data_IF_135207170882
#
_entry.id   IF_135207170882
#
_cell.length_a   1.000
_cell.length_b   1.000
_cell.length_c   1.000
_cell.angle_alpha   90.00
_cell.angle_beta   90.00
_cell.angle_gamma   90.00
#
_symmetry.space_group_name_H-M   'P 1'
#
loop_
_entity.id
_entity.type
_entity.pdbx_description
1 polymer ?
#
# COMPACT_ATOMS: atom_id res chain seq x y z
N UNK A 1 -12.50 -23.33 4.80
CA UNK A 1 -11.92 -22.72 5.81
C UNK A 1 -10.67 -22.92 5.26
N UNK A 2 -9.86 -21.59 4.71
CA UNK A 2 -8.62 -21.23 3.89
C UNK A 2 -7.78 -21.67 5.26
N UNK A 3 -6.40 -22.48 5.17
CA UNK A 3 -5.54 -22.71 6.01
C UNK A 3 -5.37 -21.08 6.68
N UNK A 4 -5.16 -20.98 7.86
CA UNK A 4 -5.00 -20.39 9.18
C UNK A 4 -3.14 -19.14 8.70
N UNK A 5 -2.30 -20.36 7.72
CA UNK A 5 -0.89 -19.83 7.53
C UNK A 5 -1.22 -19.02 6.30
N UNK A 6 -2.37 -18.72 5.72
CA UNK A 6 -2.41 -18.14 4.02
C UNK A 6 -2.70 -16.73 4.48
N UNK A 7 -2.94 -16.12 5.59
CA UNK A 7 -2.96 -14.60 5.54
C UNK A 7 -1.78 -13.69 5.59
N UNK A 8 -1.79 -12.68 4.75
CA UNK A 8 -0.88 -11.72 4.93
C UNK A 8 -1.05 -10.39 6.06
N UNK A 9 -2.13 -9.92 5.77
CA UNK A 9 -2.59 -8.93 7.20
C UNK A 9 -4.09 -8.69 7.34
N UNK A 10 -4.51 -9.16 8.96
CA UNK A 10 -5.25 -9.39 9.42
C UNK A 10 -5.89 -8.17 10.26
N UNK A 11 -7.12 -7.94 10.12
CA UNK A 11 -7.58 -6.76 11.25
C UNK A 11 -8.95 -7.70 12.05
N UNK A 12 -8.89 -7.82 13.18
CA UNK A 12 -9.74 -8.50 14.31
C UNK A 12 -10.28 -7.08 15.01
N UNK A 13 -11.62 -6.89 14.48
CA UNK A 13 -12.44 -5.72 15.46
C UNK A 13 -11.83 -4.26 15.69
N UNK A 14 -10.99 -3.56 14.83
CA UNK A 14 -9.72 -3.02 14.71
C UNK A 14 -10.72 -1.70 15.29
N UNK A 15 -10.75 -0.49 16.05
CA UNK A 15 -11.29 0.64 16.20
C UNK A 15 -9.97 1.71 16.45
N UNK A 16 -10.16 2.86 15.76
CA UNK A 16 -9.64 3.79 15.97
C UNK A 16 -9.71 5.57 15.96
N UNK A 17 -9.78 5.86 17.24
CA UNK A 17 -10.06 7.21 17.36
C UNK A 17 -8.80 8.31 16.84
N UNK A 18 -8.95 9.45 16.58
CA UNK A 18 -8.14 10.79 16.89
C UNK A 18 -8.15 11.90 17.07
N UNK A 19 -8.07 12.29 18.35
CA UNK A 19 -8.97 12.76 19.00
C UNK A 19 -9.88 12.19 19.62
N UNK A 20 -11.15 13.07 19.24
CA UNK A 20 -12.48 13.15 19.86
C UNK A 20 -13.28 12.34 18.66
N UNK A 21 -12.36 12.43 17.43
CA UNK A 21 -13.59 11.55 16.26
C UNK A 21 -13.15 10.12 15.94
N UNK A 22 -14.15 9.62 15.85
CA UNK A 22 -13.78 8.16 15.82
C UNK A 22 -13.55 7.64 14.08
N UNK A 23 -12.50 7.37 13.42
CA UNK A 23 -12.06 7.17 11.98
C UNK A 23 -12.63 5.64 11.89
N UNK A 24 -12.30 4.48 12.41
CA UNK A 24 -12.55 3.22 12.43
C UNK A 24 -13.08 2.82 13.38
N UNK A 25 -13.88 2.08 13.09
CA UNK A 25 -15.22 1.44 14.28
C UNK A 25 -15.41 -0.68 14.07
N UNK A 26 -14.60 -1.25 15.03
CA UNK A 26 -14.74 -2.18 14.55
C UNK A 26 -14.93 -2.87 13.62
N UNK A 27 -13.85 -2.81 12.30
CA UNK A 27 -13.22 -3.25 10.71
C UNK A 27 -12.59 -4.24 11.31
N UNK A 28 -13.11 -5.51 10.13
CA UNK A 28 -12.47 -6.66 10.44
C UNK A 28 -12.22 -6.76 8.81
N UNK A 29 -10.77 -7.49 8.37
CA UNK A 29 -11.10 -8.22 7.07
C UNK A 29 -9.81 -8.82 7.22
N UNK A 30 -9.37 -9.90 6.27
CA UNK A 30 -8.15 -10.71 5.91
C UNK A 30 -7.90 -10.44 4.46
N UNK A 31 -6.83 -10.76 4.47
CA UNK A 31 -5.54 -10.17 3.20
C UNK A 31 -4.72 -11.15 2.97
N UNK A 32 -5.30 -12.42 1.76
CA UNK A 32 -4.39 -13.80 1.56
C UNK A 32 -3.41 -13.13 1.12
N UNK A 33 -2.14 -14.17 1.23
CA UNK A 33 -0.85 -14.02 0.99
C UNK A 33 -0.55 -13.82 -0.56
N UNK A 34 0.07 -13.31 -1.49
CA UNK A 34 0.12 -13.40 -2.82
C UNK A 34 -1.00 -12.47 -3.64
N UNK A 35 -1.85 -11.99 -2.83
CA UNK A 35 -3.67 -11.61 -3.25
C UNK A 35 -3.34 -9.90 -3.30
N UNK A 36 -4.25 -9.46 -3.95
CA UNK A 36 -4.62 -8.23 -4.40
C UNK A 36 -5.66 -7.52 -3.66
N UNK A 37 -5.90 -6.84 -2.33
CA UNK A 37 -6.74 -6.88 -1.62
C UNK A 37 -6.48 -4.89 -1.65
N UNK A 38 -8.09 -4.62 -2.79
CA UNK A 38 -8.30 -2.52 -2.13
C UNK A 38 -9.01 -2.31 -1.50
N UNK A 39 -9.02 -1.43 -0.40
CA UNK A 39 -9.93 -0.78 0.15
C UNK A 39 -10.19 0.45 -0.46
N UNK A 40 -12.01 0.77 -0.85
CA UNK A 40 -12.73 1.50 -1.43
C UNK A 40 -13.18 2.76 0.19
N UNK A 41 -13.01 3.69 -0.60
CA UNK A 41 -13.83 5.07 0.78
C UNK A 41 -13.74 6.19 -0.06
N UNK A 42 -14.41 7.05 0.40
CA UNK A 42 -14.64 8.51 0.00
C UNK A 42 -13.14 8.87 0.88
N UNK A 43 -12.54 10.00 0.61
CA UNK A 43 -11.95 10.91 1.00
C UNK A 43 -11.99 11.19 2.80
N UNK A 44 -11.50 10.79 3.68
CA UNK A 44 -11.75 11.13 5.12
C UNK A 44 -12.06 9.62 5.62
N UNK A 45 -12.53 8.72 4.94
CA UNK A 45 -13.28 7.33 5.61
C UNK A 45 -12.08 6.41 6.23
N UNK A 46 -10.94 7.36 6.21
CA UNK A 46 -10.18 6.01 6.88
C UNK A 46 -9.52 5.10 6.70
N UNK A 47 -9.12 4.76 5.20
CA UNK A 47 -8.14 4.41 4.68
C UNK A 47 -7.09 4.40 4.72
N UNK A 48 -6.23 5.73 5.20
CA UNK A 48 -4.88 5.41 4.89
C UNK A 48 -4.39 5.11 6.56
N UNK A 49 -5.54 5.38 7.37
CA UNK A 49 -5.20 5.12 9.23
C UNK A 49 -5.27 4.00 8.85
N UNK A 50 -6.13 3.07 8.34
CA UNK A 50 -5.99 1.77 8.51
C UNK A 50 -4.38 0.63 7.73
N UNK A 51 -4.32 1.85 6.39
CA UNK A 51 -2.48 1.24 6.23
C UNK A 51 -1.48 1.65 7.43
N UNK A 52 -1.51 2.76 7.69
CA UNK A 52 -0.80 3.28 8.98
C UNK A 52 -0.87 2.10 10.42
N UNK A 53 -1.96 1.45 10.70
CA UNK A 53 -1.69 0.77 11.54
C UNK A 53 -1.10 -0.37 10.81
N UNK A 54 -1.51 -1.21 9.85
CA UNK A 54 -0.74 -2.07 9.12
C UNK A 54 0.52 -2.37 9.34
N UNK A 55 1.40 -1.09 9.89
CA UNK A 55 2.64 -1.57 9.66
C UNK A 55 3.39 -0.61 11.48
N UNK A 56 2.75 -0.18 12.56
CA UNK A 56 2.63 0.40 13.36
C UNK A 56 2.78 1.65 13.13
N UNK A 57 2.32 2.17 12.93
CA UNK A 57 2.36 3.79 12.53
C UNK A 57 1.58 4.52 13.72
N UNK A 58 0.56 4.00 13.21
CA UNK A 58 -0.82 4.19 14.18
C UNK A 58 -0.85 2.90 14.95
N UNK A 59 -0.93 2.64 16.57
CA UNK A 59 -1.64 1.77 17.15
C UNK A 59 -3.31 1.83 17.46
N UNK A 60 -3.86 0.58 17.34
CA UNK A 60 -5.21 0.55 17.05
C UNK A 60 -5.77 0.75 18.48
N UNK A 61 -6.89 1.42 19.31
CA UNK A 61 -7.18 1.81 20.59
C UNK A 61 -8.62 0.51 20.71
N UNK A 62 -8.87 -0.36 19.85
CA UNK A 62 -9.48 -1.51 20.27
C UNK A 62 -8.96 -2.98 19.10
N UNK A 63 -9.31 -3.95 19.46
CA UNK A 63 -8.88 -4.86 18.45
C UNK A 63 -7.79 -5.21 18.38
N UNK A 64 -7.46 -6.22 17.28
CA UNK A 64 -5.92 -6.56 16.95
C UNK A 64 -5.37 -6.45 15.51
N UNK A 65 -4.19 -6.71 15.40
CA UNK A 65 -3.74 -6.33 13.78
C UNK A 65 -2.61 -7.42 13.83
N UNK A 66 -2.50 -8.26 12.76
CA UNK A 66 -1.58 -9.40 12.80
C UNK A 66 -0.72 -9.25 11.12
N UNK A 67 0.00 -9.48 11.57
CA UNK A 67 1.23 -9.45 9.93
C UNK A 67 1.97 -10.51 9.95
N UNK A 68 1.31 -11.93 8.90
CA UNK A 68 2.17 -12.70 8.90
C UNK A 68 1.94 -13.45 10.03
N UNK A 69 0.57 -13.77 10.67
CA UNK A 69 0.19 -14.21 11.54
C UNK A 69 0.92 -14.05 12.98
N UNK A 70 1.53 -12.38 13.32
CA UNK A 70 2.22 -12.25 14.40
C UNK A 70 1.09 -10.91 14.50
N UNK A 71 1.24 -10.95 15.88
CA UNK A 71 0.38 -10.23 16.25
C UNK A 71 0.90 -8.54 17.22
N UNK A 72 0.97 -7.67 15.96
CA UNK A 72 1.89 -6.53 15.90
C UNK A 72 1.22 -5.28 16.88
N UNK A 73 0.10 -5.40 17.45
CA UNK A 73 -0.69 -4.37 18.14
C UNK A 73 -0.23 -3.76 19.38
N UNK A 74 0.64 -4.66 20.07
CA UNK A 74 1.39 -4.37 21.01
C UNK A 74 2.79 -4.12 21.31
N UNK A 75 3.77 -4.32 19.86
CA UNK A 75 4.92 -4.29 19.75
C UNK A 75 5.19 -3.06 19.77
N UNK A 76 6.54 -2.62 20.39
CA UNK A 76 7.22 -1.15 20.11
C UNK A 76 7.95 -1.08 19.04
N UNK A 77 8.59 -0.23 19.21
CA UNK A 77 9.40 -0.04 17.89
C UNK A 77 10.56 -0.95 17.53
N UNK A 78 10.88 -1.75 18.15
CA UNK A 78 12.07 -2.70 18.31
C UNK A 78 11.30 -3.76 17.33
N UNK A 79 10.48 -4.11 18.08
CA UNK A 79 9.69 -4.98 17.48
C UNK A 79 8.95 -4.98 16.16
N UNK A 80 8.57 -3.38 16.08
CA UNK A 80 7.87 -3.73 14.27
C UNK A 80 9.23 -3.57 13.39
N UNK A 81 10.26 -3.64 13.70
CA UNK A 81 10.91 -3.11 12.94
C UNK A 81 11.38 -4.55 11.69
N UNK A 82 11.41 -5.66 12.34
CA UNK A 82 11.62 -6.73 10.84
C UNK A 82 10.11 -6.73 10.08
N UNK A 83 8.87 -6.17 11.01
CA UNK A 83 7.59 -5.77 10.18
C UNK A 83 7.71 -5.23 8.97
N UNK A 84 8.68 -4.00 9.64
CA UNK A 84 8.47 -2.88 8.51
C UNK A 84 9.56 -3.30 7.29
N UNK A 85 10.46 -3.86 7.34
CA UNK A 85 11.50 -4.81 6.17
C UNK A 85 11.05 -5.29 5.68
N UNK A 86 10.46 -6.36 5.51
CA UNK A 86 9.59 -6.98 4.90
C UNK A 86 7.87 -6.29 4.06
N UNK A 87 8.00 -5.14 4.72
CA UNK A 87 6.61 -4.29 4.45
C UNK A 87 6.97 -3.05 3.42
N UNK A 88 6.65 -2.92 2.57
CA UNK A 88 6.71 -1.65 1.39
C UNK A 88 5.80 -0.79 1.95
N UNK A 89 5.64 0.29 1.54
CA UNK A 89 4.71 1.46 1.56
C UNK A 89 5.00 2.90 0.87
N UNK A 90 3.96 2.88 -0.11
CA UNK A 90 3.98 3.54 -1.33
C UNK A 90 2.80 5.04 -0.73
N UNK A 91 3.56 5.85 -0.03
CA UNK A 91 2.63 7.36 0.94
C UNK A 91 1.94 7.99 -0.68
N UNK A 92 0.99 8.58 -0.11
CA UNK A 92 0.01 9.48 -1.55
C UNK A 92 0.95 10.23 -2.23
N UNK A 93 1.86 10.74 -1.49
CA UNK A 93 2.82 11.94 -2.28
C UNK A 93 3.97 11.16 -2.04
N UNK A 94 4.46 9.88 -2.76
CA UNK A 94 5.43 8.92 -2.53
C UNK A 94 6.23 9.56 -1.56
N UNK A 95 6.12 10.56 -0.46
CA UNK A 95 7.44 10.91 0.36
C UNK A 95 8.74 10.32 0.36
N UNK A 96 9.09 10.67 -0.97
CA UNK A 96 10.82 10.91 -1.05
C UNK A 96 11.55 11.46 -0.21
N UNK A 97 12.58 11.71 -0.03
CA UNK A 97 13.48 11.93 0.85
C UNK A 97 14.59 13.70 0.12
N UNK A 98 14.02 14.91 0.01
CA UNK A 98 13.77 16.12 -0.60
C UNK A 98 15.45 16.00 -1.00
N UNK A 99 16.25 15.68 0.13
CA UNK A 99 17.92 16.17 0.14
C UNK A 99 19.03 15.29 0.30
N UNK A 100 18.35 13.84 -0.82
CA UNK A 100 18.80 13.08 -1.22
C UNK A 100 18.51 12.71 -2.86
N UNK A 101 19.41 12.40 -3.90
CA UNK A 101 19.19 11.99 -5.18
C UNK A 101 18.45 11.03 -5.52
N UNK A 102 17.96 10.76 -6.66
CA UNK A 102 16.66 9.60 -7.08
C UNK A 102 17.55 8.42 -6.46
N UNK A 103 18.83 8.09 -7.05
CA UNK A 103 19.61 7.32 -6.73
C UNK A 103 19.57 6.89 -5.05
N UNK A 104 20.08 7.41 -4.66
CA UNK A 104 20.18 7.60 -2.85
C UNK A 104 18.33 7.07 -2.05
N UNK A 105 17.88 7.69 -2.42
CA UNK A 105 16.35 7.61 -1.72
C UNK A 105 15.97 6.11 -2.32
N UNK A 106 16.46 5.46 -3.11
CA UNK A 106 16.15 3.88 -3.70
C UNK A 106 17.51 3.04 -2.65
N UNK A 107 18.83 3.62 -2.44
CA UNK A 107 19.36 2.55 -1.85
C UNK A 107 19.56 3.29 -0.57
N UNK A 108 18.89 3.82 0.35
CA UNK A 108 18.83 4.06 1.65
C UNK A 108 17.97 3.02 2.60
N UNK A 109 17.09 2.45 1.90
CA UNK A 109 16.26 1.56 2.91
C UNK A 109 17.03 -0.34 2.53
N UNK A 110 17.66 0.06 1.48
CA UNK A 110 18.64 -1.08 0.88
C UNK A 110 20.04 -1.36 1.98
N UNK A 111 20.55 -0.07 2.41
CA UNK A 111 21.81 0.39 3.00
C UNK A 111 20.84 -0.14 5.38
N UNK A 112 20.37 0.35 5.16
CA UNK A 112 19.39 0.27 6.34
C UNK A 112 19.15 -1.43 6.67
N UNK A 113 18.87 -2.14 5.35
CA UNK A 113 18.07 -3.50 5.87
C UNK A 113 19.65 -4.69 5.25
N UNK A 114 20.07 -4.26 4.56
CA UNK A 114 21.07 -5.41 4.51
C UNK A 114 22.74 -5.12 4.85
N UNK A 115 23.28 -5.57 5.10
CA UNK A 115 25.16 -5.19 5.36
C UNK A 115 25.66 -5.51 3.76
N UNK A 116 24.70 -4.84 2.38
CA UNK A 116 25.54 -5.79 1.16
C UNK A 116 26.88 -4.83 0.81
N UNK A 117 27.91 -5.33 -0.13
CA UNK A 117 28.70 -4.71 -0.46
C UNK A 117 27.78 -3.66 -1.53
N UNK A 118 28.70 -2.11 -1.59
CA UNK A 118 28.47 -1.47 -2.63
C UNK A 118 28.23 -1.57 -3.69
N UNK A 119 28.80 -2.48 -4.41
CA UNK A 119 28.63 -3.12 -5.45
C UNK A 119 27.10 -3.60 -5.45
N UNK A 120 26.67 -4.33 -5.19
CA UNK A 120 25.16 -4.99 -5.11
C UNK A 120 24.40 -4.66 -5.29
N UNK A 121 24.68 -3.50 -4.11
CA UNK A 121 23.52 -1.94 -3.84
C UNK A 121 23.51 -1.53 -5.14
N UNK A 122 24.34 -0.60 -6.17
CA UNK A 122 24.28 -0.34 -7.07
C UNK A 122 23.49 -0.86 -8.20
N UNK A 123 23.81 -2.14 -7.96
CA UNK A 123 23.14 -2.95 -9.67
C UNK A 123 21.98 -2.55 -9.07
N UNK A 124 21.63 -3.31 -7.50
CA UNK A 124 20.04 -3.04 -7.14
C UNK A 124 19.53 -2.01 -7.76
N UNK A 125 19.78 -0.66 -6.94
CA UNK A 125 19.09 0.89 -7.37
C UNK A 125 19.05 0.83 -8.76
N UNK A 126 20.07 0.68 -10.01
CA UNK A 126 19.69 0.86 -10.91
C UNK A 126 18.69 0.20 -11.73
N UNK A 127 18.41 -1.56 -11.09
CA UNK A 127 17.22 -2.02 -11.47
C UNK A 127 16.13 -2.07 -11.12
N UNK A 128 16.04 -1.35 -9.72
CA UNK A 128 14.39 -0.52 -9.37
C UNK A 128 14.34 0.84 -10.20
N UNK A 129 15.42 1.76 -11.03
CA UNK A 129 14.98 2.54 -11.34
C UNK A 129 14.42 2.44 -12.50
N UNK A 130 15.55 1.56 -13.34
CA UNK A 130 14.93 1.01 -14.88
C UNK A 130 13.68 0.23 -14.61
N UNK A 131 13.24 -0.23 -13.16
CA UNK A 131 11.54 -0.89 -13.45
C UNK A 131 10.34 0.21 -13.17
N UNK A 132 10.73 1.87 -13.62
CA UNK A 132 10.28 2.52 -12.95
C UNK A 132 10.05 3.67 -14.00
N UNK A 133 11.11 3.50 -14.49
CA UNK A 133 11.59 4.38 -15.89
C UNK A 133 12.27 5.51 -15.07
N UNK A 134 13.10 5.50 -14.64
CA UNK A 134 14.22 6.79 -13.94
C UNK A 134 15.29 6.31 -14.27
N UNK A 135 15.93 5.22 -14.76
CA UNK A 135 17.17 5.22 -14.78
C UNK A 135 18.47 6.21 -14.77
N UNK A 136 17.99 6.92 -16.03
CA UNK A 136 18.67 8.13 -16.53
C UNK A 136 18.44 9.45 -16.06
N UNK A 137 17.27 8.96 -14.93
CA UNK A 137 17.24 9.84 -13.50
C UNK A 137 18.06 9.95 -12.64
N UNK A 138 18.97 9.05 -12.29
CA UNK A 138 19.80 8.48 -10.81
C UNK A 138 20.11 9.83 -10.52
N UNK A 139 20.55 10.66 -10.43
CA UNK A 139 21.98 11.65 -10.26
C UNK A 139 20.74 13.00 -10.07
N UNK A 140 19.51 12.79 -10.42
CA UNK A 140 19.21 14.62 -10.22
C UNK A 140 18.47 14.24 -8.68
N UNK A 141 17.94 14.68 -8.31
CA UNK A 141 17.11 15.66 -6.90
C UNK A 141 15.34 15.68 -7.15
N UNK A 142 14.64 15.07 -5.79
CA UNK A 142 13.25 14.72 -5.96
C UNK A 142 12.61 15.99 -6.86
N UNK A 143 13.25 17.21 -6.18
CA UNK A 143 12.90 19.00 -6.86
C UNK A 143 12.70 18.92 -8.40
N UNK A 144 13.79 18.07 -8.91
CA UNK A 144 13.77 18.23 -10.54
C UNK A 144 13.06 17.03 -10.89
N UNK A 145 12.24 16.62 -10.41
CA UNK A 145 11.04 15.67 -10.78
C UNK A 145 9.85 16.33 -11.20
N UNK A 146 8.90 15.44 -11.70
CA UNK A 146 7.39 15.80 -11.97
C UNK A 146 7.25 15.39 -10.75
N UNK A 147 5.49 15.52 -10.50
CA UNK A 147 4.79 15.37 -9.69
C UNK A 147 4.40 13.32 -9.65
N UNK A 148 4.66 12.57 -10.95
CA UNK A 148 4.47 11.80 -11.37
C UNK A 148 5.76 10.95 -11.28
N UNK A 149 6.66 11.14 -11.33
CA UNK A 149 8.04 10.77 -11.52
C UNK A 149 8.56 10.68 -10.05
N UNK A 150 8.18 11.73 -9.00
CA UNK A 150 8.47 11.53 -7.40
C UNK A 150 7.61 10.25 -7.01
N UNK A 151 6.51 10.01 -7.40
CA UNK A 151 5.18 9.00 -7.29
C UNK A 151 6.22 7.82 -7.11
N UNK A 152 6.69 7.54 -8.77
CA UNK A 152 7.34 6.74 -9.58
C UNK A 152 8.53 6.25 -8.58
N UNK A 153 9.31 7.22 -8.45
CA UNK A 153 10.66 7.14 -7.01
C UNK A 153 10.26 6.23 -5.86
N UNK A 154 8.84 7.06 -5.39
CA UNK A 154 8.57 6.38 -4.37
C UNK A 154 8.25 4.61 -4.29
N UNK A 155 7.68 4.10 -5.47
CA UNK A 155 7.37 2.92 -5.83
C UNK A 155 8.90 2.19 -5.78
N UNK A 156 9.63 2.47 -6.69
CA UNK A 156 10.95 2.19 -6.57
C UNK A 156 12.09 1.99 -5.32
N UNK A 157 11.49 2.62 -4.34
CA UNK A 157 11.95 3.05 -3.07
C UNK A 157 11.47 1.85 -2.05
N UNK A 158 9.85 1.49 -2.19
CA UNK A 158 9.20 0.78 -1.58
C UNK A 158 9.77 -0.64 -1.79
N UNK A 159 9.82 -0.82 -3.50
CA UNK A 159 10.37 -2.34 -3.79
C UNK A 159 11.52 -2.59 -3.52
N UNK A 160 12.88 -1.83 -3.01
CA UNK A 160 13.95 -1.99 -3.11
C UNK A 160 14.39 -3.18 -2.52
N UNK A 161 13.67 -3.20 -1.11
CA UNK A 161 13.97 -4.73 -0.43
C UNK A 161 13.29 -5.99 -0.73
N UNK A 162 12.47 -6.14 -2.01
CA UNK A 162 11.56 -6.81 -1.98
C UNK A 162 10.79 -7.20 -1.28
N UNK A 163 9.96 -5.99 -0.90
CA UNK A 163 8.65 -6.34 0.14
C UNK A 163 7.43 -7.88 -0.16
N UNK A 164 7.68 -8.62 0.69
CA UNK A 164 6.85 -9.61 0.74
C UNK A 164 4.78 -8.79 0.99
N UNK A 165 4.94 -7.71 1.47
CA UNK A 165 4.17 -6.85 1.53
C UNK A 165 4.30 -5.74 0.98
N UNK A 166 3.11 -5.35 -0.01
CA UNK A 166 3.19 -3.49 -0.38
C UNK A 166 1.92 -3.13 0.09
N UNK A 167 2.04 -1.98 0.74
CA UNK A 167 0.74 -1.10 1.05
C UNK A 167 0.70 -0.18 0.27
N UNK A 168 -0.30 0.52 -0.28
CA UNK A 168 -0.30 2.12 -1.09
C UNK A 168 -1.29 2.60 -0.90
N UNK A 169 -1.00 3.61 -0.68
CA UNK A 169 -1.92 4.84 -0.23
C UNK A 169 -2.19 5.35 -1.91
N UNK A 170 -3.42 5.22 -2.11
CA UNK A 170 -3.79 5.75 -3.76
C UNK A 170 -3.05 6.41 -4.09
N UNK A 171 -2.71 5.52 -4.84
CA UNK A 171 -1.40 5.29 -5.63
C UNK A 171 -1.52 6.45 -7.23
N UNK A 172 -2.73 6.39 -7.57
CA UNK A 172 -3.06 6.92 -8.36
C UNK A 172 -3.65 9.04 -8.32
N UNK A 173 -3.47 8.91 -6.73
CA UNK A 173 -4.06 10.38 -6.92
C UNK A 173 -3.16 11.33 -7.14
N UNK A 174 -3.07 12.35 -8.08
CA UNK A 174 -2.43 13.44 -8.19
C UNK A 174 -1.06 13.20 -9.75
N UNK A 175 -1.80 11.89 -10.11
CA UNK A 175 -0.76 11.55 -11.44
C UNK A 175 -1.54 11.50 -13.00
N UNK A 176 -0.71 11.81 -14.11
CA UNK A 176 -1.17 12.22 -15.00
C UNK A 176 -1.55 10.62 -15.13
N UNK A 177 -2.42 10.70 -16.51
CA UNK A 177 -2.29 9.28 -17.20
C UNK A 177 -1.73 8.79 -17.91
N UNK A 178 -0.25 8.81 -18.16
CA UNK A 178 0.48 8.09 -18.41
C UNK A 178 1.57 7.49 -17.73
N UNK A 179 1.67 8.40 -15.98
CA UNK A 179 2.19 7.99 -15.04
C UNK A 179 1.17 7.05 -14.44
N UNK A 180 -0.22 7.10 -14.50
CA UNK A 180 -1.12 6.32 -13.75
C UNK A 180 -1.47 4.57 -14.56
N UNK A 181 -0.59 5.31 -16.19
CA UNK A 181 -0.62 3.60 -16.42
C UNK A 181 0.54 2.73 -16.38
N UNK A 182 1.55 3.52 -16.04
CA UNK A 182 2.87 3.00 -15.81
C UNK A 182 2.70 2.26 -14.69
N UNK A 183 1.97 2.70 -13.52
CA UNK A 183 1.23 2.61 -12.32
C UNK A 183 1.50 0.77 -11.82
N UNK A 184 -0.04 0.67 -13.36
CA UNK A 184 -1.06 -0.17 -13.41
C UNK A 184 -0.26 -1.17 -13.74
N UNK A 185 0.75 -0.74 -15.21
CA UNK A 185 1.44 -2.26 -15.08
C UNK A 185 2.54 -2.75 -14.18
N UNK A 186 3.02 -1.73 -13.47
CA UNK A 186 4.02 -2.40 -12.51
C UNK A 186 3.03 -3.06 -11.66
N UNK A 187 1.96 -2.62 -10.90
CA UNK A 187 0.99 -3.68 -10.00
C UNK A 187 0.66 -4.88 -11.06
N UNK A 188 -0.07 -5.01 -11.95
CA UNK A 188 0.11 -6.03 -12.51
C UNK A 188 1.49 -7.01 -12.41
N UNK A 189 2.53 -6.37 -13.20
CA UNK A 189 3.65 -7.09 -13.10
C UNK A 189 4.20 -8.03 -11.86
N UNK A 190 3.56 -7.00 -10.44
CA UNK A 190 4.08 -7.59 -9.11
C UNK A 190 2.37 -9.02 -8.96
N UNK A 191 1.05 -8.44 -9.35
CA UNK A 191 0.28 -9.66 -9.11
C UNK A 191 0.48 -10.96 -9.80
N UNK A 192 0.92 -10.92 -11.32
CA UNK A 192 1.31 -12.26 -11.71
C UNK A 192 2.49 -13.03 -11.25
N UNK A 193 3.62 -12.18 -11.11
CA UNK A 193 4.83 -13.20 -9.96
C UNK A 193 4.49 -13.39 -8.89
N UNK A 194 2.88 -13.76 -7.67
CA UNK A 194 2.13 -14.06 -6.97
C UNK A 194 3.32 -13.79 -5.53
N UNK A 195 4.29 -13.22 -5.74
CA UNK A 195 5.34 -13.47 -4.15
C UNK A 195 5.23 -12.18 -3.85
N UNK A 196 4.16 -11.36 -4.04
CA UNK A 196 3.71 -9.64 -2.85
C UNK A 196 2.76 -9.59 -2.84
N UNK A 197 2.22 -9.65 -1.90
CA UNK A 197 0.95 -9.08 -1.12
C UNK A 197 0.82 -7.56 -1.21
N UNK A 198 -0.55 -7.33 -2.11
CA UNK A 198 -0.87 -5.77 -2.28
C UNK A 198 -2.06 -5.55 -1.52
N UNK A 199 -1.91 -4.41 -0.75
CA UNK A 199 -3.04 -3.69 -0.11
C UNK A 199 -3.38 -2.53 -0.55
N UNK A 200 -4.24 -2.23 -1.53
CA UNK A 200 -4.31 -0.51 -2.05
C UNK A 200 -5.68 0.33 -1.68
N UNK A 201 -5.25 1.33 -1.17
CA UNK A 201 -6.40 2.38 -0.99
C UNK A 201 -6.76 3.18 -2.19
N UNK A 202 -7.71 3.42 -2.28
CA UNK A 202 -8.40 4.40 -3.29
C UNK A 202 -9.81 5.33 -3.40
N UNK A 203 -10.16 5.58 -4.23
CA UNK A 203 -11.70 6.41 -4.29
C UNK A 203 -11.99 6.44 -5.55
N UNK A 204 -11.38 5.25 -6.55
CA UNK A 204 -12.58 5.00 -8.13
C UNK A 204 -12.40 3.75 -7.74
N UNK A 205 -13.38 2.95 -8.33
CA UNK A 205 -13.94 1.82 -8.46
C UNK A 205 -13.18 1.31 -9.60
N UNK A 206 -13.20 1.99 -10.89
CA UNK A 206 -12.00 1.67 -12.15
C UNK A 206 -10.49 1.77 -11.91
N UNK A 207 -9.85 2.47 -11.01
CA UNK A 207 -8.72 1.94 -10.82
C UNK A 207 -8.31 0.95 -10.52
N UNK A 208 -8.90 0.37 -9.67
CA UNK A 208 -9.22 -1.02 -9.27
C UNK A 208 -9.53 -2.46 -9.03
N UNK A 209 -10.78 -2.24 -9.66
CA UNK A 209 -11.60 -3.20 -9.87
C UNK A 209 -10.92 -4.63 -11.16
N UNK A 210 -10.17 -4.18 -12.13
CA UNK A 210 -10.08 -5.13 -12.98
C UNK A 210 -8.16 -5.28 -11.94
N UNK A 211 -7.86 -5.20 -11.22
CA UNK A 211 -6.50 -5.53 -10.56
C UNK A 211 -6.71 -6.65 -9.22
N UNK A 212 -7.61 -5.95 -8.59
CA UNK A 212 -8.26 -6.41 -7.37
C UNK A 212 -8.79 -7.97 -7.33
N UNK A 213 -8.56 -8.88 -6.35
CA UNK A 213 -8.63 -10.75 -6.07
C UNK A 213 -10.06 -9.93 -4.88
N UNK A 214 -10.25 -9.24 -3.88
CA UNK A 214 -10.68 -8.70 -3.47
C UNK A 214 -11.11 -7.27 -3.07
N UNK A 215 -12.38 -6.41 -2.72
CA UNK A 215 -12.37 -5.43 -2.33
C UNK A 215 -13.25 -4.75 -1.22
N UNK A 216 -13.03 -3.83 -0.46
CA UNK A 216 -13.79 -3.85 0.80
C UNK A 216 -14.15 -2.22 0.39
N UNK A 217 -15.45 -1.73 0.94
CA UNK A 217 -15.58 -0.27 0.81
C UNK A 217 -16.20 0.01 2.43
N UNK A 218 -14.96 1.37 2.49
CA UNK A 218 -15.17 1.69 3.89
C UNK A 218 -16.37 3.28 3.76
N UNK A 219 -16.77 3.17 4.25
CA UNK A 219 -17.90 4.60 4.83
C UNK A 219 -17.93 4.71 6.56
N UNK A 220 -18.45 5.99 6.54
CA UNK A 220 -18.67 6.35 7.93
C UNK A 220 -17.17 5.48 9.39
N UNK A 221 -16.13 5.02 8.81
CA UNK A 221 -15.51 4.07 9.71
C UNK A 221 -16.04 2.61 9.84
N UNK A 222 -16.53 2.21 8.99
CA UNK A 222 -17.15 1.12 8.94
C UNK A 222 -16.85 0.54 7.70
N UNK A 223 -16.86 -1.04 7.71
CA UNK A 223 -16.82 -1.56 6.25
C UNK A 223 -17.99 -2.64 5.81
N UNK A 224 -18.86 -1.41 4.87
CA UNK A 224 -19.86 -1.78 4.48
C UNK A 224 -20.42 -2.88 3.49
N UNK A 225 -19.03 -3.27 2.79
CA UNK A 225 -18.99 -4.53 1.81
C UNK A 225 -17.66 -4.93 1.82
N UNK A 226 -17.91 -6.23 1.50
CA UNK A 226 -16.78 -6.96 1.23
C UNK A 226 -16.73 -8.31 0.67
N UNK A 227 -15.85 -8.60 -0.43
CA UNK A 227 -15.70 -9.68 -1.49
C UNK A 227 -14.89 -9.46 -2.45
N UNK A 228 -14.50 -10.30 -3.55
CA UNK A 228 -15.11 -10.38 -4.74
C UNK A 228 -15.28 -8.79 -5.25
N UNK A 229 -14.74 -8.52 -6.51
CA UNK A 229 -14.91 -7.49 -7.49
C UNK A 229 -16.35 -7.51 -7.89
N UNK A 230 -17.07 -8.75 -8.54
CA UNK A 230 -18.46 -8.67 -8.56
C UNK A 230 -19.42 -8.46 -7.67
N UNK A 231 -18.76 -9.02 -6.51
CA UNK A 231 -20.06 -9.59 -5.52
C UNK A 231 -20.33 -8.01 -5.13
N UNK A 232 -19.00 -7.14 -4.40
CA UNK A 232 -19.10 -5.84 -4.58
C UNK A 232 -19.72 -4.77 -5.19
N UNK A 233 -19.31 -4.97 -6.80
CA UNK A 233 -20.37 -4.35 -7.91
C UNK A 233 -21.72 -4.61 -7.72
N UNK A 234 -22.24 -5.94 -7.58
CA UNK A 234 -23.63 -6.36 -7.68
C UNK A 234 -24.31 -5.86 -6.30
N UNK A 235 -23.53 -5.08 -5.33
CA UNK A 235 -23.96 -4.59 -4.22
C UNK A 235 -25.33 -4.01 -4.21
N UNK A 236 -26.41 -4.18 -3.35
CA UNK A 236 -27.59 -3.33 -3.13
C UNK A 236 -27.34 -1.71 -2.46
N UNK A 237 -26.19 -1.80 -1.95
CA UNK A 237 -25.85 -0.67 -0.76
C UNK A 237 -25.82 0.03 -1.58
N UNK A 238 -26.36 1.72 -0.75
CA UNK A 238 -26.64 2.52 -1.58
C UNK A 238 -25.14 3.65 -2.02
N UNK A 239 -24.04 3.38 -1.03
CA UNK A 239 -23.42 3.82 -0.89
C UNK A 239 -22.16 3.36 -1.88
N UNK A 240 -22.48 2.27 -2.07
CA UNK A 240 -21.60 1.25 -2.88
C UNK A 240 -21.83 1.18 -4.03
N UNK A 241 -23.51 1.18 -4.43
CA UNK A 241 -23.71 1.59 -5.72
C UNK A 241 -23.23 3.08 -6.58
N UNK A 242 -23.09 4.18 -5.64
CA UNK A 242 -22.32 5.43 -5.96
C UNK A 242 -20.77 5.49 -6.66
N UNK A 243 -19.86 4.00 -5.69
CA UNK A 243 -18.72 4.07 -6.34
C UNK A 243 -18.68 2.99 -7.36
N UNK A 244 -19.60 2.85 -7.83
CA UNK A 244 -19.77 2.03 -9.09
C UNK A 244 -20.28 2.69 -10.37
N UNK A 245 -21.11 3.64 -10.43
CA UNK A 245 -22.12 4.37 -11.03
C UNK A 245 -21.15 6.14 -11.39
N UNK A 246 -20.49 6.63 -10.23
CA UNK A 246 -19.75 7.20 -9.79
C UNK A 246 -18.49 7.49 -10.74
N UNK A 247 -17.49 6.55 -11.35
CA UNK A 247 -16.68 5.63 -12.12
C UNK A 247 -16.48 7.39 -12.73
N UNK A 248 -16.22 8.74 -12.86
CA UNK A 248 -15.57 9.87 -13.65
C UNK A 248 -14.35 9.85 -13.85
#
# INVERSE_FOLDING_TARGET
MRPVDDVAVRFDRVSKSIGETDILEDISFEVPRGTVFSILGRRGAGKTVALKLSIGLLKPDLGRILINNEDITALDHSGLLHVRRSTGFVFQTGAVFDSLSVAENVAFPLRCATGSPESKLRERVRQQLDRVGLGEDSGKMPNDLSAGMRKLLGFARALACDPAILLLDDPWCGVDSVTGALIRELLLSLKERRGTTLLITGNRMSEVRSLSDQLAVLDGGRIIACGSPNEVVGSDHPVVRQFVTQDF
#
